data_IF_300216764690
#
_entry.id   IF_300216764690
#
_cell.length_a   1.000
_cell.length_b   1.000
_cell.length_c   1.000
_cell.angle_alpha   90.00
_cell.angle_beta   90.00
_cell.angle_gamma   90.00
#
_symmetry.space_group_name_H-M   'P 1'
#
loop_
_entity.id
_entity.type
_entity.pdbx_description
1 polymer ?
#
# COMPACT_ATOMS: atom_id res chain seq x y z
N UNK A 1 -52.70 62.54 -42.95
CA UNK A 1 -52.16 61.26 -42.61
C UNK A 1 -50.91 61.05 -42.52
N UNK A 2 -50.65 60.97 -41.56
CA UNK A 2 -49.04 60.48 -41.30
C UNK A 2 -48.65 59.16 -40.97
N UNK A 3 -48.02 58.50 -41.79
CA UNK A 3 -47.56 56.77 -41.50
C UNK A 3 -46.62 56.59 -40.31
N UNK A 4 -46.99 56.12 -39.64
CA UNK A 4 -45.48 55.78 -38.55
C UNK A 4 -45.70 54.41 -39.05
N UNK A 5 -43.73 54.66 -39.25
CA UNK A 5 -43.19 52.92 -39.44
C UNK A 5 -42.63 52.64 -37.56
N UNK A 6 -43.02 51.02 -37.70
CA UNK A 6 -42.47 51.03 -36.19
C UNK A 6 -41.12 50.13 -36.80
N UNK A 7 -39.96 50.61 -35.48
CA UNK A 7 -38.55 50.08 -35.28
C UNK A 7 -38.78 48.99 -34.67
N UNK A 8 -38.28 47.49 -35.44
CA UNK A 8 -38.25 46.38 -34.17
C UNK A 8 -37.16 46.75 -33.71
N UNK A 9 -36.89 46.34 -32.67
CA UNK A 9 -35.35 46.05 -32.26
C UNK A 9 -35.46 44.63 -31.48
N UNK A 10 -34.29 44.15 -32.59
CA UNK A 10 -33.85 42.69 -32.01
C UNK A 10 -32.88 42.57 -30.76
N UNK A 11 -33.41 41.91 -29.62
CA UNK A 11 -32.17 42.23 -28.69
C UNK A 11 -31.30 40.75 -28.89
N UNK A 12 -30.21 40.90 -29.68
CA UNK A 12 -29.56 39.63 -29.41
C UNK A 12 -29.07 38.92 -28.31
N UNK A 13 -30.07 38.23 -27.32
CA UNK A 13 -29.27 37.58 -25.81
C UNK A 13 -28.29 36.85 -26.58
N UNK A 14 -27.03 36.90 -26.36
CA UNK A 14 -25.99 36.04 -26.40
C UNK A 14 -26.06 35.68 -25.36
N UNK A 15 -26.47 34.05 -24.98
CA UNK A 15 -26.55 33.12 -23.96
C UNK A 15 -24.79 32.54 -24.19
N UNK A 16 -24.31 33.05 -23.26
CA UNK A 16 -22.46 32.54 -23.09
C UNK A 16 -23.01 31.50 -22.13
N UNK A 17 -23.31 30.27 -23.00
CA UNK A 17 -23.28 28.61 -22.67
C UNK A 17 -22.02 28.58 -22.26
N UNK A 18 -21.38 28.69 -20.61
CA UNK A 18 -20.04 28.34 -20.14
C UNK A 18 -20.21 26.67 -20.57
N UNK A 19 -19.58 25.68 -21.04
CA UNK A 19 -19.55 24.72 -21.41
C UNK A 19 -18.77 23.95 -20.13
N UNK A 20 -18.65 23.77 -19.52
CA UNK A 20 -18.29 23.02 -18.32
C UNK A 20 -17.42 21.82 -18.87
N UNK A 21 -15.96 21.85 -18.92
CA UNK A 21 -15.54 20.65 -19.84
C UNK A 21 -16.03 19.70 -19.45
N UNK A 22 -16.30 18.41 -20.42
CA UNK A 22 -17.17 17.31 -20.02
C UNK A 22 -15.47 16.42 -19.75
N UNK A 23 -16.13 15.19 -18.12
CA UNK A 23 -15.27 14.57 -17.93
C UNK A 23 -14.98 13.41 -18.88
N UNK A 24 -13.65 13.24 -20.10
CA UNK A 24 -13.25 12.29 -20.48
C UNK A 24 -13.60 10.64 -20.09
N UNK A 25 -13.86 10.13 -20.70
CA UNK A 25 -14.04 8.49 -20.44
C UNK A 25 -12.30 8.10 -19.65
N UNK A 26 -12.50 7.06 -18.71
CA UNK A 26 -10.97 6.51 -18.24
C UNK A 26 -9.98 6.26 -19.39
N UNK A 27 -8.95 6.55 -18.91
CA UNK A 27 -8.05 5.90 -19.44
C UNK A 27 -7.52 4.44 -19.62
N UNK A 28 -7.96 3.56 -20.54
CA UNK A 28 -7.79 1.86 -20.71
C UNK A 28 -6.63 1.29 -19.94
N UNK A 29 -7.10 0.22 -19.00
CA UNK A 29 -5.77 0.03 -18.14
C UNK A 29 -4.79 -0.92 -19.03
N UNK A 30 -4.64 -1.12 -19.84
CA UNK A 30 -3.75 -1.69 -21.06
C UNK A 30 -2.88 -0.26 -21.40
N UNK A 31 -3.32 0.80 -21.91
CA UNK A 31 -2.86 2.00 -21.90
C UNK A 31 -2.33 2.56 -20.37
N UNK A 32 -2.71 2.54 -19.25
CA UNK A 32 -2.18 3.05 -18.25
C UNK A 32 -1.28 1.86 -17.47
N UNK A 33 -1.03 0.92 -17.88
CA UNK A 33 0.28 -0.31 -17.48
C UNK A 33 1.44 0.22 -18.36
N UNK A 34 1.02 0.88 -19.24
CA UNK A 34 2.17 1.02 -20.39
C UNK A 34 2.96 2.32 -20.09
N UNK A 35 2.31 3.52 -19.65
CA UNK A 35 2.21 4.72 -19.41
C UNK A 35 3.18 4.36 -17.96
N UNK A 36 2.64 3.72 -17.05
CA UNK A 36 3.50 3.20 -15.93
C UNK A 36 4.71 2.48 -16.10
N UNK A 37 4.53 1.19 -17.02
CA UNK A 37 6.37 0.91 -17.27
C UNK A 37 6.80 1.91 -17.49
N UNK A 38 6.97 2.69 -18.80
CA UNK A 38 7.52 3.08 -19.85
C UNK A 38 8.03 4.50 -18.40
N UNK A 39 7.44 4.80 -17.86
CA UNK A 39 8.11 6.04 -16.78
C UNK A 39 8.49 5.14 -15.33
N UNK A 40 8.78 3.83 -15.32
CA UNK A 40 8.84 3.26 -14.22
C UNK A 40 10.85 3.27 -14.49
N UNK A 41 10.89 3.00 -15.47
CA UNK A 41 12.51 2.98 -15.93
C UNK A 41 13.12 3.76 -15.20
N UNK A 42 12.55 5.21 -15.55
CA UNK A 42 12.90 6.65 -15.12
C UNK A 42 13.16 7.01 -13.64
N UNK A 43 12.14 6.63 -13.26
CA UNK A 43 11.74 6.80 -11.39
C UNK A 43 12.42 6.29 -10.43
N UNK A 44 12.88 4.90 -10.92
CA UNK A 44 13.44 3.90 -9.76
C UNK A 44 14.32 3.20 -11.04
N UNK A 45 15.51 3.83 -11.35
CA UNK A 45 16.77 3.64 -11.91
C UNK A 45 17.53 1.90 -11.41
N UNK A 46 17.64 1.05 -12.07
CA UNK A 46 17.99 -0.17 -11.74
C UNK A 46 17.07 -1.33 -11.06
N UNK A 47 15.85 -0.67 -11.28
CA UNK A 47 14.55 -1.81 -10.67
C UNK A 47 14.35 -2.52 -12.28
N UNK A 48 13.71 -3.94 -12.10
CA UNK A 48 13.36 -4.47 -12.84
C UNK A 48 11.57 -4.43 -12.39
N UNK A 49 10.77 -4.02 -13.49
CA UNK A 49 9.19 -4.85 -13.23
C UNK A 49 9.18 -6.10 -13.70
N UNK A 50 8.45 -6.91 -12.51
CA UNK A 50 8.14 -8.30 -12.53
C UNK A 50 7.23 -8.62 -12.76
N UNK A 51 6.18 -7.67 -12.19
CA UNK A 51 4.64 -8.09 -12.59
C UNK A 51 4.00 -6.63 -12.12
N UNK A 52 2.86 -6.58 -12.80
CA UNK A 52 1.81 -5.21 -12.83
C UNK A 52 0.76 -6.15 -12.79
N UNK A 53 -0.27 -5.59 -11.65
CA UNK A 53 -1.84 -5.99 -11.79
C UNK A 53 -2.62 -4.92 -11.35
N UNK A 54 -4.11 -4.87 -12.26
CA UNK A 54 -4.82 -4.16 -11.80
C UNK A 54 -5.14 -4.04 -10.51
N UNK A 55 -5.43 -2.93 -9.79
CA UNK A 55 -5.68 -2.87 -7.76
C UNK A 55 -6.64 -2.29 -8.00
N UNK A 56 -8.03 -2.17 -8.72
CA UNK A 56 -9.02 -1.99 -8.53
C UNK A 56 -9.56 -0.88 -9.93
N UNK A 57 -10.52 -0.32 -9.78
CA UNK A 57 -11.37 0.14 -10.87
C UNK A 57 -10.66 1.85 -10.75
N UNK A 58 -10.29 2.68 -12.24
CA UNK A 58 -10.01 4.43 -12.13
C UNK A 58 -10.67 4.81 -11.37
N UNK A 59 -10.03 5.54 -10.36
CA UNK A 59 -10.84 6.96 -10.06
C UNK A 59 -10.93 8.06 -10.07
N UNK A 60 -11.28 9.28 -10.45
CA UNK A 60 -11.49 10.59 -10.28
C UNK A 60 -11.16 11.92 -9.01
N UNK A 61 -10.61 12.08 -9.30
CA UNK A 61 -10.67 13.42 -7.87
C UNK A 61 -10.54 14.25 -8.71
N UNK A 62 -11.02 15.23 -7.99
CA UNK A 62 -11.18 16.90 -8.54
C UNK A 62 -10.66 17.72 -7.05
N UNK A 63 -10.29 18.72 -7.36
CA UNK A 63 -9.35 19.88 -6.89
C UNK A 63 -10.35 20.89 -7.21
N UNK A 64 -11.13 21.98 -6.30
CA UNK A 64 -11.62 22.94 -6.47
C UNK A 64 -11.11 24.32 -5.37
N UNK A 65 -11.28 25.45 -5.80
CA UNK A 65 -10.67 26.28 -5.07
C UNK A 65 -11.71 26.97 -4.11
N UNK A 66 -11.07 27.64 -2.88
CA UNK A 66 -12.18 28.45 -2.19
C UNK A 66 -13.68 28.62 -2.22
N UNK A 67 -13.49 29.22 -3.65
CA UNK A 67 -15.47 29.40 -4.19
C UNK A 67 -15.57 28.57 -4.77
N UNK A 68 -15.47 26.83 -4.30
CA UNK A 68 -15.92 26.60 -5.70
C UNK A 68 -15.50 26.12 -6.72
N UNK A 69 -14.71 26.64 -7.65
CA UNK A 69 -14.24 26.86 -8.92
C UNK A 69 -13.46 25.26 -8.89
N UNK A 70 -13.81 24.47 -10.17
CA UNK A 70 -12.49 23.28 -10.46
C UNK A 70 -11.33 23.75 -10.86
N UNK A 71 -10.10 23.59 -10.51
CA UNK A 71 -8.96 23.50 -10.85
C UNK A 71 -7.83 23.00 -11.22
N UNK A 72 -8.52 21.50 -10.74
CA UNK A 72 -7.86 20.29 -11.59
C UNK A 72 -8.78 18.96 -11.34
N UNK A 73 -8.80 18.13 -12.28
CA UNK A 73 -9.18 16.82 -12.31
C UNK A 73 -8.26 16.24 -12.82
N UNK A 74 -7.90 15.29 -11.53
CA UNK A 74 -6.99 14.07 -11.76
C UNK A 74 -7.88 12.82 -11.99
N UNK A 75 -7.12 11.71 -12.62
CA UNK A 75 -7.44 10.16 -12.85
C UNK A 75 -6.08 9.27 -12.55
N UNK A 76 -6.93 8.32 -11.83
CA UNK A 76 -5.91 7.41 -10.96
C UNK A 76 -6.58 5.96 -11.46
N UNK A 77 -5.43 5.60 -11.97
CA UNK A 77 -5.63 3.81 -12.39
C UNK A 77 -4.53 3.00 -11.66
N UNK A 78 -5.15 2.54 -10.86
CA UNK A 78 -4.60 1.76 -9.08
C UNK A 78 -3.88 0.49 -9.72
N UNK A 79 -2.65 0.04 -9.35
CA UNK A 79 -1.77 -1.29 -10.29
C UNK A 79 -1.25 -1.77 -8.78
N UNK A 80 -0.65 -2.95 -8.31
CA UNK A 80 0.10 -3.70 -7.84
C UNK A 80 1.13 -4.01 -8.59
N UNK A 81 2.14 -3.39 -8.39
CA UNK A 81 3.59 -3.93 -9.10
C UNK A 81 4.65 -4.76 -8.66
N UNK A 82 4.85 -5.41 -8.94
CA UNK A 82 6.23 -6.29 -8.01
C UNK A 82 7.37 -6.34 -9.12
N UNK A 83 8.03 -5.13 -8.07
CA UNK A 83 9.81 -4.87 -9.00
C UNK A 83 11.05 -5.51 -8.25
N UNK A 84 12.18 -5.82 -8.80
CA UNK A 84 13.34 -6.56 -8.10
C UNK A 84 14.36 -5.25 -8.27
N UNK A 85 15.03 -4.96 -7.34
CA UNK A 85 16.58 -4.60 -7.23
C UNK A 85 17.30 -5.37 -7.01
N UNK A 86 18.79 -5.47 -7.46
CA UNK A 86 19.84 -6.14 -6.79
C UNK A 86 19.13 -7.02 -6.04
N UNK A 87 18.23 -8.45 -6.59
CA UNK A 87 17.72 -9.72 -5.82
C UNK A 87 17.00 -9.41 -4.82
N UNK A 88 16.42 -7.89 -4.31
CA UNK A 88 15.20 -8.28 -4.09
C UNK A 88 14.39 -7.38 -4.31
N UNK A 89 13.26 -8.32 -3.88
CA UNK A 89 11.83 -8.15 -4.69
C UNK A 89 11.00 -7.20 -3.91
N UNK A 90 9.99 -5.93 -3.87
CA UNK A 90 9.13 -5.20 -3.48
C UNK A 90 7.93 -5.13 -3.95
N UNK A 91 6.99 -5.09 -3.48
CA UNK A 91 5.51 -4.76 -3.81
C UNK A 91 5.04 -3.35 -3.66
N UNK A 92 4.91 -3.10 -4.88
CA UNK A 92 4.20 -1.26 -5.14
C UNK A 92 3.10 -1.23 -4.74
N UNK A 93 2.20 -0.42 -3.66
CA UNK A 93 1.17 0.00 -4.90
C UNK A 93 1.53 0.97 -5.27
N UNK A 94 0.93 0.82 -6.68
CA UNK A 94 1.22 2.40 -7.69
C UNK A 94 -0.44 2.56 -8.32
N UNK A 95 -0.05 3.63 -8.89
CA UNK A 95 -1.28 4.53 -9.39
C UNK A 95 -0.55 5.23 -11.10
N UNK A 96 -0.70 5.33 -12.05
CA UNK A 96 -1.16 5.80 -13.25
C UNK A 96 -1.89 7.17 -12.76
N UNK A 97 -1.43 8.31 -12.90
CA UNK A 97 -2.04 9.36 -12.69
C UNK A 97 -1.92 10.46 -13.88
N UNK A 98 -3.05 10.70 -14.21
CA UNK A 98 -3.59 11.61 -15.54
C UNK A 98 -4.10 13.05 -14.98
N UNK A 99 -3.76 14.12 -15.55
CA UNK A 99 -4.81 15.45 -15.18
C UNK A 99 -5.58 15.49 -16.67
N UNK A 100 -6.84 16.11 -16.42
CA UNK A 100 -7.71 16.67 -17.39
C UNK A 100 -6.89 17.51 -18.05
N UNK A 101 -7.28 17.85 -19.59
CA UNK A 101 -6.77 19.15 -20.55
C UNK A 101 -7.10 19.23 -21.47
N UNK A 102 -8.33 19.80 -21.27
CA UNK A 102 -9.94 19.87 -22.64
C UNK A 102 -10.54 18.59 -22.05
N UNK A 103 -10.56 18.00 -23.18
CA UNK A 103 -11.47 16.56 -23.52
C UNK A 103 -10.44 15.46 -23.36
N UNK A 104 -9.02 15.43 -22.49
CA UNK A 104 -8.61 14.30 -22.71
C UNK A 104 -7.94 14.33 -21.80
N UNK A 105 -7.65 12.86 -21.25
CA UNK A 105 -6.72 12.30 -19.63
C UNK A 105 -5.17 12.85 -20.40
N UNK A 106 -4.45 13.55 -20.19
CA UNK A 106 -2.62 13.49 -19.98
C UNK A 106 -1.81 12.80 -19.13
N UNK A 107 -1.13 11.62 -19.14
CA UNK A 107 -0.41 11.28 -18.29
C UNK A 107 0.73 12.59 -18.04
N UNK A 108 0.50 12.00 -16.63
CA UNK A 108 0.70 13.57 -15.42
C UNK A 108 1.99 12.42 -14.77
N UNK A 109 2.10 11.42 -13.29
CA UNK A 109 3.24 10.87 -12.99
C UNK A 109 2.63 9.55 -12.40
N UNK A 110 3.66 8.84 -12.11
CA UNK A 110 3.07 7.36 -11.28
C UNK A 110 3.36 7.87 -9.45
N UNK A 111 1.67 7.35 -9.28
CA UNK A 111 2.00 7.63 -7.39
C UNK A 111 1.80 6.93 -7.20
N UNK A 112 2.71 6.78 -5.58
CA UNK A 112 2.76 5.62 -5.18
C UNK A 112 2.57 5.70 -3.99
N UNK A 113 1.80 4.26 -3.18
CA UNK A 113 1.56 4.23 -2.13
C UNK A 113 2.28 3.44 -0.94
N UNK A 114 1.69 1.99 -0.20
CA UNK A 114 2.47 1.24 0.36
C UNK A 114 3.57 0.35 -0.40
N UNK A 115 4.68 -0.06 0.14
CA UNK A 115 5.87 -0.20 -0.20
C UNK A 115 6.17 -1.29 0.52
N UNK A 116 6.45 -2.74 0.53
CA UNK A 116 6.42 -3.51 1.17
C UNK A 116 7.67 -4.74 0.56
N UNK A 117 8.33 -5.20 1.43
CA UNK A 117 9.69 -6.63 1.09
C UNK A 117 8.51 -7.58 0.76
N UNK A 118 8.82 -8.52 -0.27
CA UNK A 118 8.61 -10.04 -0.97
C UNK A 118 9.62 -10.98 -0.72
N UNK A 119 8.99 -11.97 0.13
CA UNK A 119 10.24 -12.82 0.61
C UNK A 119 10.74 -13.80 -1.07
N UNK A 120 11.43 -14.28 -0.75
CA UNK A 120 11.79 -15.32 -1.61
C UNK A 120 11.52 -16.93 -1.07
N UNK A 121 11.71 -17.89 -1.95
CA UNK A 121 11.11 -19.05 -1.47
C UNK A 121 12.25 -19.53 -0.11
N UNK A 122 13.34 -18.90 -0.42
CA UNK A 122 14.13 -19.36 0.63
C UNK A 122 13.90 -19.20 2.46
N UNK A 123 13.50 -17.49 2.08
CA UNK A 123 13.09 -16.85 3.15
C UNK A 123 11.58 -16.67 3.76
N UNK A 124 10.90 -17.82 2.91
CA UNK A 124 9.37 -17.87 3.35
C UNK A 124 9.41 -18.38 5.04
N UNK A 125 8.69 -17.96 5.78
CA UNK A 125 8.40 -18.14 7.46
C UNK A 125 7.72 -19.66 7.59
N UNK A 126 8.37 -20.19 8.59
CA UNK A 126 7.41 -21.67 8.66
C UNK A 126 5.89 -21.08 8.77
N UNK A 127 5.24 -21.54 8.62
CA UNK A 127 3.61 -21.91 9.30
C UNK A 127 3.19 -21.33 10.23
N UNK A 128 2.09 -20.38 10.77
CA UNK A 128 1.88 -20.15 11.76
C UNK A 128 1.90 -20.87 13.31
N UNK A 129 1.85 -21.76 13.01
CA UNK A 129 1.60 -23.17 14.23
C UNK A 129 2.69 -23.33 14.52
N UNK A 130 4.09 -23.41 13.71
CA UNK A 130 5.33 -23.67 13.68
C UNK A 130 6.12 -22.20 14.94
N UNK A 131 5.56 -21.36 14.02
CA UNK A 131 5.98 -20.18 15.04
C UNK A 131 5.59 -19.74 16.11
N UNK A 132 4.29 -20.27 16.71
CA UNK A 132 4.06 -20.24 17.90
C UNK A 132 4.59 -21.39 18.68
N UNK A 133 4.83 -22.42 18.37
CA UNK A 133 6.39 -23.36 18.91
C UNK A 133 7.49 -22.80 19.33
N UNK A 134 8.28 -22.21 18.09
CA UNK A 134 9.46 -21.52 18.57
C UNK A 134 9.47 -20.41 19.31
N UNK A 135 8.01 -19.26 19.43
CA UNK A 135 8.03 -18.48 20.45
C UNK A 135 7.77 -18.83 21.85
N UNK A 136 6.74 -20.19 22.10
CA UNK A 136 6.88 -20.61 23.36
C UNK A 136 8.45 -21.61 23.88
N UNK A 137 9.33 -21.72 23.20
CA UNK A 137 10.68 -21.93 23.47
C UNK A 137 11.35 -21.14 23.30
N UNK A 138 11.28 -19.85 22.99
CA UNK A 138 12.46 -18.77 23.19
C UNK A 138 11.82 -17.98 24.29
N UNK A 139 10.70 -18.04 24.55
CA UNK A 139 10.18 -17.34 25.66
C UNK A 139 10.56 -18.25 27.01
N UNK A 140 10.36 -19.54 26.66
CA UNK A 140 10.67 -20.59 28.28
C UNK A 140 12.17 -20.61 28.23
N UNK A 141 13.33 -20.49 26.98
CA UNK A 141 14.38 -19.92 27.72
C UNK A 141 14.87 -19.04 28.11
N UNK A 142 14.34 -18.05 27.67
CA UNK A 142 14.74 -16.30 28.47
C UNK A 142 13.56 -15.82 29.55
N UNK A 143 12.54 -16.84 30.10
CA UNK A 143 12.19 -16.45 31.03
C UNK A 143 11.56 -17.66 31.75
N UNK A 144 12.73 -18.72 32.59
CA UNK A 144 12.91 -19.64 33.26
C UNK A 144 11.76 -19.66 34.46
N UNK A 145 11.21 -18.86 34.56
CA UNK A 145 10.43 -18.82 35.97
C UNK A 145 9.30 -19.69 35.71
N UNK A 146 8.78 -19.13 34.20
CA UNK A 146 7.10 -19.28 34.02
C UNK A 146 7.11 -20.25 32.82
N UNK A 147 6.02 -20.91 32.85
CA UNK A 147 5.68 -21.69 31.42
C UNK A 147 4.83 -21.01 30.44
N UNK A 148 5.04 -20.80 29.19
CA UNK A 148 4.37 -20.08 28.21
C UNK A 148 3.14 -20.49 27.32
N UNK A 149 2.03 -20.28 27.17
CA UNK A 149 1.07 -20.88 26.35
C UNK A 149 0.37 -20.16 25.72
N UNK A 150 -0.81 -20.33 24.99
CA UNK A 150 -1.55 -19.76 24.28
C UNK A 150 -1.34 -18.20 23.54
N UNK A 151 -0.34 -18.48 22.52
CA UNK A 151 0.72 -17.72 21.97
C UNK A 151 -0.81 -16.80 20.75
N UNK A 152 -0.58 -15.90 20.55
CA UNK A 152 -1.76 -15.03 19.42
C UNK A 152 -1.00 -14.31 18.65
N UNK A 153 -0.69 -14.74 17.46
CA UNK A 153 0.08 -13.90 16.86
C UNK A 153 -0.94 -12.97 15.39
N UNK A 154 -0.21 -12.56 15.20
CA UNK A 154 -0.37 -11.83 13.44
C UNK A 154 0.35 -12.32 12.47
N UNK A 155 0.43 -12.29 10.94
CA UNK A 155 0.51 -13.33 10.29
C UNK A 155 2.27 -13.00 9.87
N UNK A 156 3.05 -12.04 10.57
CA UNK A 156 4.09 -11.42 10.23
C UNK A 156 4.71 -10.61 9.30
N UNK A 157 5.20 -9.35 9.39
CA UNK A 157 5.40 -8.58 8.29
C UNK A 157 7.17 -9.06 7.41
N UNK A 158 7.30 -9.30 6.44
CA UNK A 158 8.60 -9.74 5.61
C UNK A 158 9.41 -8.50 5.88
N UNK A 159 10.62 -8.38 6.18
CA UNK A 159 11.31 -7.43 5.85
C UNK A 159 12.63 -8.24 5.37
N UNK A 160 13.67 -7.28 4.58
CA UNK A 160 15.04 -7.20 4.30
C UNK A 160 15.74 -6.62 4.93
N UNK A 161 16.49 -7.01 5.60
CA UNK A 161 17.65 -6.46 6.35
C UNK A 161 19.13 -6.92 5.59
N UNK A 162 20.16 -6.00 6.29
CA UNK A 162 21.66 -6.31 5.67
C UNK A 162 22.17 -7.79 6.31
N UNK A 163 21.47 -8.51 7.13
CA UNK A 163 21.72 -9.91 7.96
C UNK A 163 20.65 -10.87 7.23
N UNK A 164 19.77 -10.34 5.89
CA UNK A 164 19.10 -11.26 5.01
C UNK A 164 17.59 -11.21 5.29
N UNK A 165 16.33 -11.99 5.41
CA UNK A 165 15.10 -11.38 5.50
C UNK A 165 14.76 -11.88 7.00
N UNK A 166 13.92 -11.49 7.67
CA UNK A 166 13.43 -11.75 8.82
C UNK A 166 11.71 -11.30 8.77
N UNK A 167 11.41 -12.13 9.58
CA UNK A 167 9.86 -11.61 10.14
C UNK A 167 9.43 -11.04 11.55
N UNK A 168 8.78 -9.74 11.37
CA UNK A 168 8.11 -9.25 12.74
C UNK A 168 6.99 -9.31 12.78
N UNK A 169 6.83 -10.14 14.01
CA UNK A 169 5.35 -10.25 14.80
C UNK A 169 5.16 -9.94 15.82
N UNK A 170 3.85 -8.84 15.99
CA UNK A 170 2.99 -8.69 16.97
C UNK A 170 1.80 -9.47 17.74
N UNK A 171 1.14 -9.38 19.25
CA UNK A 171 0.61 -10.14 19.70
C UNK A 171 0.63 -10.21 21.05
N UNK A 172 -0.07 -11.92 21.74
CA UNK A 172 -0.07 -11.78 23.23
C UNK A 172 0.52 -13.57 23.29
N UNK A 173 0.57 -13.49 24.58
CA UNK A 173 0.78 -14.60 25.08
C UNK A 173 0.50 -14.68 26.89
N UNK A 174 0.09 -16.01 27.16
CA UNK A 174 0.13 -15.99 28.48
C UNK A 174 1.23 -16.77 29.41
N UNK A 175 1.39 -15.92 30.24
CA UNK A 175 2.67 -16.89 31.28
C UNK A 175 1.74 -17.66 32.61
N UNK A 176 1.97 -18.64 33.03
CA UNK A 176 1.74 -18.81 34.14
C UNK A 176 3.04 -19.31 34.91
N UNK A 177 2.70 -18.36 36.60
CA UNK A 177 3.67 -19.09 37.34
C UNK A 177 3.69 -20.34 38.32
N UNK A 178 4.69 -20.41 38.95
CA UNK A 178 4.68 -21.50 39.67
C UNK A 178 3.68 -21.97 40.65
N UNK A 179 3.05 -20.96 41.37
CA UNK A 179 1.81 -20.87 42.00
C UNK A 179 0.58 -21.49 41.05
N UNK A 180 0.41 -21.35 39.83
CA UNK A 180 -0.74 -21.94 39.03
C UNK A 180 -1.38 -20.55 38.60
N UNK A 181 -1.31 -19.30 38.77
CA UNK A 181 -1.20 -18.19 37.78
C UNK A 181 -1.03 -17.86 36.86
N UNK A 182 -1.91 -17.67 36.15
CA UNK A 182 -1.88 -17.37 34.43
C UNK A 182 -2.60 -16.18 34.55
N UNK A 183 -1.73 -15.46 34.09
CA UNK A 183 -2.00 -13.69 33.46
C UNK A 183 -1.60 -13.78 31.74
N UNK A 184 -2.07 -12.80 31.26
CA UNK A 184 -1.97 -12.44 29.95
C UNK A 184 -0.76 -11.71 29.38
N UNK A 185 0.18 -11.87 29.09
CA UNK A 185 1.21 -10.59 28.53
C UNK A 185 0.76 -10.16 26.94
N UNK A 186 0.11 -8.70 27.00
CA UNK A 186 -0.07 -8.29 25.24
C UNK A 186 0.96 -7.42 25.13
N UNK A 187 0.68 -6.92 23.75
CA UNK A 187 1.54 -6.48 23.07
C UNK A 187 3.24 -6.73 22.94
N UNK A 188 3.03 -8.34 22.98
CA UNK A 188 4.76 -9.14 22.72
C UNK A 188 4.80 -8.57 21.19
N UNK A 189 6.54 -8.40 21.22
CA UNK A 189 7.09 -8.12 20.05
C UNK A 189 8.52 -8.93 19.97
N UNK A 190 8.75 -9.63 18.74
CA UNK A 190 9.74 -10.49 18.41
C UNK A 190 10.04 -10.65 16.92
N UNK A 191 11.33 -10.84 16.45
CA UNK A 191 11.69 -10.74 15.26
C UNK A 191 12.25 -12.71 14.29
N UNK A 192 11.44 -13.16 14.04
CA UNK A 192 11.74 -14.38 12.97
C UNK A 192 12.80 -14.63 12.36
N UNK A 193 14.15 -14.68 12.80
CA UNK A 193 15.61 -14.60 12.15
C UNK A 193 15.91 -15.75 12.08
N UNK A 194 16.64 -16.07 10.85
CA UNK A 194 18.10 -17.20 10.66
C UNK A 194 18.98 -16.93 11.84
N UNK A 195 19.20 -17.81 11.89
CA UNK A 195 20.50 -18.42 13.21
C UNK A 195 22.03 -19.36 12.07
N UNK A 196 22.91 -18.89 12.15
CA UNK A 196 23.86 -19.55 11.35
C UNK A 196 24.05 -20.54 10.65
N UNK A 197 23.36 -21.60 10.73
CA UNK A 197 22.43 -23.04 10.30
C UNK A 197 21.64 -22.92 9.76
N UNK A 198 20.77 -21.94 9.51
CA UNK A 198 20.19 -21.36 8.85
C UNK A 198 19.04 -21.61 9.36
N UNK A 199 18.87 -22.16 10.09
CA UNK A 199 17.10 -22.70 11.30
C UNK A 199 16.24 -21.20 11.77
N UNK A 200 15.09 -21.04 11.47
CA UNK A 200 14.40 -20.64 12.36
C UNK A 200 13.89 -20.07 13.61
N UNK A 201 14.98 -18.96 14.40
CA UNK A 201 14.89 -18.88 15.58
C UNK A 201 13.86 -17.53 15.81
N UNK A 202 13.70 -17.25 17.18
CA UNK A 202 12.80 -15.87 17.71
C UNK A 202 13.83 -15.27 18.43
N UNK A 203 14.12 -13.86 18.16
CA UNK A 203 14.56 -13.11 19.07
C UNK A 203 13.45 -11.93 19.49
N UNK A 204 13.67 -12.11 21.14
CA UNK A 204 12.18 -11.39 21.60
C UNK A 204 13.25 -9.80 21.77
N UNK A 205 12.15 -9.48 21.05
CA UNK A 205 12.10 -7.60 21.32
C UNK A 205 11.67 -7.35 22.57
N UNK A 206 10.49 -7.32 22.96
CA UNK A 206 9.74 -7.06 23.98
C UNK A 206 8.47 -8.50 24.54
N UNK A 207 9.00 -8.59 25.47
CA UNK A 207 7.85 -9.71 26.42
C UNK A 207 6.71 -8.94 26.50
N UNK A 208 6.15 -7.72 26.54
CA UNK A 208 4.71 -7.16 26.60
C UNK A 208 4.75 -6.47 27.88
N UNK A 209 2.81 -6.79 27.92
CA UNK A 209 3.19 -5.67 29.19
C UNK A 209 2.13 -7.35 29.84
N UNK A 210 2.25 -7.94 31.30
CA UNK A 210 1.77 -8.55 31.53
C UNK A 210 0.86 -8.25 33.17
N UNK A 211 -0.76 -8.47 32.78
CA UNK A 211 -1.51 -8.39 33.38
C UNK A 211 -2.44 -8.95 34.07
#
# INVERSE_FOLDING_TARGET
MKTRKPYLILIFLSLSVVFADTIPDPVPTEQAERDLRSTWSKKYPGETIISVTSAGDPGTLEKVDKKGKLIERKLKVPFQVVAEKSGTKREFEAGANYIQKGNQWKFSEIGIGDVKAVASESEKSPKKPVVKELVVKAFSEKYSDYTWSNVLIDDGTFNKGANGGFYRYEGDINRTDLEGQTIQCKDIDFMLVKDSSGNWVVDITSQGKCY
#
